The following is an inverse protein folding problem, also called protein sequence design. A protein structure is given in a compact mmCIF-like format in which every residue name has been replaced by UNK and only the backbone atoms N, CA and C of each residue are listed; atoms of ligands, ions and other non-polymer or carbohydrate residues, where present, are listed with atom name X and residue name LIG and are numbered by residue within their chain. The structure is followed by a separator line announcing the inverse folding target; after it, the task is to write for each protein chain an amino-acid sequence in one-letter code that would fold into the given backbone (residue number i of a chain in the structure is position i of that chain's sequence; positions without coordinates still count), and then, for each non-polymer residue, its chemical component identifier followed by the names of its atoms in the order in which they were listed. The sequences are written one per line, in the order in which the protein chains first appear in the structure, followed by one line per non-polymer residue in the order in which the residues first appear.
data_IF_974548744215
#
_entry.id   IF_974548744215
#
_cell.length_a   1.000
_cell.length_b   1.000
_cell.length_c   1.000
_cell.angle_alpha   90.00
_cell.angle_beta   90.00
_cell.angle_gamma   90.00
#
_symmetry.space_group_name_H-M   'P 1'
#
loop_
_entity.id
_entity.type
_entity.pdbx_description
1 polymer ?
#
# COMPACT_ATOMS: atom_id res chain seq x y z
N UNK A 1 2.20 20.95 12.37
CA UNK A 1 1.47 19.33 13.26
C UNK A 1 2.81 18.93 13.12
N UNK A 2 3.00 18.42 14.34
CA UNK A 2 4.62 17.47 14.55
C UNK A 2 4.91 16.46 13.67
N UNK A 3 5.26 15.87 13.23
CA UNK A 3 5.96 14.58 12.39
C UNK A 3 6.69 14.27 13.74
N UNK A 4 6.34 12.73 13.57
CA UNK A 4 7.27 11.60 14.71
C UNK A 4 8.74 11.58 14.08
N UNK A 5 9.73 11.53 15.18
CA UNK A 5 10.64 11.22 15.29
C UNK A 5 11.56 9.79 14.50
N UNK A 6 12.54 10.03 14.21
CA UNK A 6 12.81 8.47 13.93
C UNK A 6 12.65 7.69 15.29
N UNK A 7 13.17 7.77 16.46
CA UNK A 7 13.36 7.44 17.74
C UNK A 7 11.35 6.56 17.78
N UNK A 8 10.66 7.36 17.96
CA UNK A 8 9.17 7.05 18.29
C UNK A 8 8.73 6.38 16.86
N UNK A 9 9.32 6.33 15.73
CA UNK A 9 8.82 5.34 14.47
C UNK A 9 9.33 3.53 14.95
N UNK A 10 10.77 3.96 15.39
CA UNK A 10 11.29 3.03 15.89
C UNK A 10 10.65 1.69 17.21
N UNK A 11 10.50 2.63 17.91
CA UNK A 11 9.48 2.09 18.81
C UNK A 11 7.98 1.29 18.22
N UNK A 12 7.65 1.90 17.46
CA UNK A 12 6.52 1.15 16.88
C UNK A 12 6.75 0.35 15.73
N UNK A 13 7.79 -0.03 15.81
CA UNK A 13 8.38 -1.49 14.65
C UNK A 13 8.26 -2.53 15.25
N UNK A 14 7.74 -3.03 16.36
CA UNK A 14 7.56 -4.21 16.76
C UNK A 14 5.96 -4.78 17.06
N UNK A 15 5.12 -3.66 16.91
CA UNK A 15 3.91 -3.36 16.71
C UNK A 15 3.78 -3.98 14.83
N UNK A 16 3.75 -3.68 14.10
CA UNK A 16 3.86 -3.74 12.64
C UNK A 16 4.59 -5.24 12.25
N UNK A 17 5.83 -5.69 12.82
CA UNK A 17 6.25 -6.72 13.12
C UNK A 17 5.40 -7.93 13.37
N UNK A 18 4.25 -8.00 14.39
CA UNK A 18 3.16 -8.67 14.76
C UNK A 18 1.84 -8.64 13.76
N UNK A 19 2.54 -8.21 12.38
CA UNK A 19 1.27 -8.41 11.48
C UNK A 19 0.90 -9.84 11.13
N UNK A 20 -0.24 -10.32 11.29
CA UNK A 20 -0.60 -11.75 10.53
C UNK A 20 0.12 -12.07 9.05
N UNK A 21 0.72 -13.09 9.19
CA UNK A 21 1.38 -13.55 7.82
C UNK A 21 0.44 -13.88 6.98
N UNK A 22 -0.40 -15.09 6.64
CA UNK A 22 -0.89 -15.64 6.02
C UNK A 22 -2.37 -15.22 5.44
N UNK A 23 -2.90 -14.88 6.67
CA UNK A 23 -4.38 -14.27 6.66
C UNK A 23 -4.74 -12.90 7.30
N UNK A 24 -5.16 -12.10 7.00
CA UNK A 24 -5.16 -10.68 7.74
C UNK A 24 -6.86 -9.43 6.73
N UNK A 25 -6.90 -8.43 7.03
CA UNK A 25 -7.91 -7.83 6.84
C UNK A 25 -7.48 -6.70 5.91
N UNK A 26 -8.63 -6.10 4.91
CA UNK A 26 -8.49 -4.61 4.50
C UNK A 26 -8.96 -4.26 4.97
N UNK A 27 -8.30 -3.11 5.56
CA UNK A 27 -8.70 -2.08 7.09
C UNK A 27 -9.20 -0.77 6.33
N UNK A 28 -8.61 -0.51 5.16
CA UNK A 28 -9.09 1.03 4.40
C UNK A 28 -8.76 0.86 3.02
N UNK A 29 -9.74 1.39 2.50
CA UNK A 29 -9.53 1.62 0.81
C UNK A 29 -9.80 3.02 0.04
N UNK A 30 -8.71 3.46 -0.51
CA UNK A 30 -8.60 4.74 -1.49
C UNK A 30 -8.42 4.56 -2.61
N UNK A 31 -9.61 5.52 -2.78
CA UNK A 31 -9.69 5.83 -4.48
C UNK A 31 -8.45 7.12 -4.72
N UNK A 32 -7.71 7.88 -5.76
CA UNK A 32 -7.41 8.57 -5.90
C UNK A 32 -7.79 9.06 -7.12
N UNK A 33 -8.90 9.82 -7.40
CA UNK A 33 -9.56 10.54 -8.62
C UNK A 33 -8.71 11.39 -9.22
N UNK A 34 -7.98 12.68 -8.64
CA UNK A 34 -6.98 13.41 -9.06
C UNK A 34 -6.19 13.53 -8.25
N UNK A 35 -5.10 14.24 -8.91
CA UNK A 35 -3.58 14.85 -8.15
C UNK A 35 -4.05 15.62 -6.80
N UNK A 36 -3.63 14.92 -5.29
CA UNK A 36 -3.94 15.32 -4.48
C UNK A 36 -4.85 14.97 -3.75
N UNK A 37 -5.96 14.33 -4.41
CA UNK A 37 -7.60 13.83 -4.10
C UNK A 37 -7.03 12.44 -3.20
N UNK A 38 -7.95 12.37 -2.25
CA UNK A 38 -8.10 11.11 -1.88
C UNK A 38 -9.39 10.96 -1.22
N UNK A 39 -10.19 9.70 -1.71
CA UNK A 39 -11.75 9.49 -1.62
C UNK A 39 -11.53 7.92 -0.90
N UNK A 40 -11.86 8.01 0.33
CA UNK A 40 -12.13 6.78 1.12
C UNK A 40 -13.21 6.09 0.66
N UNK A 41 -13.34 4.53 0.65
CA UNK A 41 -14.43 4.03 -0.39
C UNK A 41 -14.39 2.66 0.95
N UNK A 42 -16.01 2.24 1.31
CA UNK A 42 -16.57 1.08 2.14
C UNK A 42 -16.15 -0.04 0.97
N UNK A 43 -16.15 0.15 -0.77
CA UNK A 43 -16.08 -0.99 -1.41
C UNK A 43 -15.47 -0.46 -2.41
N UNK A 44 -15.04 -1.24 -3.27
CA UNK A 44 -14.13 -1.10 -4.77
C UNK A 44 -14.24 -1.78 -5.89
N UNK A 45 -14.09 -1.56 -6.96
CA UNK A 45 -14.16 -3.17 -8.02
C UNK A 45 -12.52 -2.69 -8.35
N UNK A 46 -11.45 -3.86 -8.52
CA UNK A 46 -10.51 -3.96 -9.11
C UNK A 46 -10.67 -4.86 -10.35
N UNK A 47 -10.04 -4.47 -11.45
CA UNK A 47 -10.56 -4.33 -12.80
C UNK A 47 -8.63 -4.78 -13.30
N UNK A 48 -8.68 -5.68 -13.88
CA UNK A 48 -7.05 -5.87 -14.48
C UNK A 48 -6.75 -4.98 -15.76
N UNK A 49 -7.83 -4.37 -16.40
CA UNK A 49 -8.07 -3.59 -17.40
C UNK A 49 -7.53 -2.45 -16.87
N UNK A 50 -8.33 -1.83 -15.82
CA UNK A 50 -8.42 -0.44 -15.44
C UNK A 50 -7.51 -0.33 -13.76
N UNK A 51 -7.50 -1.19 -13.20
CA UNK A 51 -6.96 -0.66 -11.93
C UNK A 51 -8.05 -0.83 -10.75
N UNK A 52 -8.05 -0.42 -9.91
CA UNK A 52 -9.08 0.22 -8.62
C UNK A 52 -10.04 1.15 -9.82
N UNK A 53 -11.12 0.76 -9.71
CA UNK A 53 -12.26 1.93 -10.76
C UNK A 53 -11.97 3.16 -10.13
N UNK A 54 -12.02 4.29 -10.97
CA UNK A 54 -12.15 5.69 -10.60
C UNK A 54 -11.24 6.01 -10.34
N UNK A 55 -9.87 5.55 -10.14
CA UNK A 55 -8.41 5.57 -9.64
C UNK A 55 -7.56 6.11 -10.95
N UNK A 56 -6.87 6.96 -10.51
CA UNK A 56 -6.36 7.83 -11.70
C UNK A 56 -4.98 6.95 -12.34
N UNK A 57 -4.77 6.05 -12.01
CA UNK A 57 -3.72 5.15 -12.72
C UNK A 57 -3.58 5.11 -14.06
N UNK A 58 -4.53 4.66 -14.75
CA UNK A 58 -4.98 4.57 -16.34
C UNK A 58 -5.00 6.02 -17.33
N UNK A 59 -5.28 6.58 -16.08
CA UNK A 59 -5.14 7.62 -16.90
C UNK A 59 -3.42 9.00 -16.94
N UNK A 60 -2.61 8.64 -15.80
CA UNK A 60 -1.64 9.11 -15.25
C UNK A 60 -0.72 9.07 -16.82
N UNK A 61 0.05 9.57 -17.01
CA UNK A 61 1.00 10.07 -17.99
C UNK A 61 2.27 9.91 -17.53
N UNK A 62 2.53 10.24 -16.47
CA UNK A 62 4.27 10.09 -15.40
C UNK A 62 4.67 9.41 -15.15
N UNK A 63 3.59 8.17 -15.62
CA UNK A 63 4.03 6.61 -15.81
C UNK A 63 5.10 6.11 -16.56
N UNK A 64 6.04 4.67 -16.18
CA UNK A 64 6.94 4.19 -17.39
C UNK A 64 5.91 3.98 -18.54
N UNK A 65 6.38 4.70 -19.94
CA UNK A 65 6.12 4.23 -21.12
C UNK A 65 6.13 3.12 -21.86
N UNK A 66 6.35 1.96 -20.68
CA UNK A 66 6.16 0.53 -20.99
C UNK A 66 5.06 -0.15 -19.97
N UNK A 67 4.29 -0.49 -21.39
CA UNK A 67 2.59 -1.20 -20.58
C UNK A 67 3.06 -2.29 -19.60
N UNK A 68 3.98 -3.21 -20.05
CA UNK A 68 4.29 -3.79 -18.57
C UNK A 68 4.54 -3.66 -17.45
N UNK A 69 5.64 -2.69 -17.45
CA UNK A 69 5.73 -1.68 -16.01
C UNK A 69 4.56 -1.40 -15.77
N UNK A 70 3.89 -0.65 -16.12
CA UNK A 70 2.83 0.20 -16.09
C UNK A 70 1.73 -0.67 -15.17
N UNK A 71 1.23 -2.06 -15.83
CA UNK A 71 0.73 -2.88 -14.70
C UNK A 71 1.20 -3.31 -13.79
N UNK A 72 2.52 -3.54 -13.94
CA UNK A 72 3.63 -4.05 -12.00
C UNK A 72 3.39 -2.28 -11.51
N UNK A 73 2.70 -1.64 -11.50
CA UNK A 73 2.15 -0.73 -10.55
C UNK A 73 0.75 -0.42 -10.49
N UNK A 74 -0.14 -0.85 -11.07
CA UNK A 74 -1.22 -0.89 -11.34
C UNK A 74 -2.21 -1.22 -9.74
N UNK A 75 -1.57 -1.45 -8.58
CA UNK A 75 -2.13 -1.30 -7.38
C UNK A 75 -1.14 -1.53 -6.32
N UNK A 76 -1.67 -0.51 -5.23
CA UNK A 76 -0.68 -0.27 -4.40
C UNK A 76 -1.01 -0.51 -3.13
N UNK A 77 -0.43 -1.57 -2.14
CA UNK A 77 -0.84 -2.09 -1.07
C UNK A 77 0.22 -1.49 0.23
N UNK A 78 -0.35 -0.78 1.21
CA UNK A 78 0.63 -0.82 2.38
C UNK A 78 -0.12 -1.42 3.71
N UNK A 79 0.85 -1.97 4.40
CA UNK A 79 0.63 -2.62 5.69
C UNK A 79 -0.09 -1.35 6.68
N UNK A 80 -1.54 -1.29 7.32
CA UNK A 80 -2.40 -0.91 7.70
C UNK A 80 -1.52 -0.24 9.32
N UNK A 81 -0.75 -1.27 10.24
CA UNK A 81 -0.13 -0.69 11.02
C UNK A 81 1.40 0.26 11.12
N UNK A 82 1.79 -0.24 9.84
CA UNK A 82 2.76 1.19 9.31
C UNK A 82 2.41 2.28 8.49
N UNK A 83 1.02 2.27 7.97
CA UNK A 83 0.44 3.19 7.84
C UNK A 83 0.28 4.29 8.85
N UNK A 84 -0.54 3.54 9.58
CA UNK A 84 -0.81 4.64 11.13
C UNK A 84 0.67 4.85 12.20
N UNK A 85 1.15 4.34 12.02
CA UNK A 85 2.61 4.23 13.00
C UNK A 85 2.93 5.93 12.06
N UNK A 86 3.39 5.42 10.70
CA UNK A 86 3.62 7.19 9.98
C UNK A 86 2.83 7.88 10.63
N UNK A 87 1.46 7.85 10.10
CA UNK A 87 0.40 8.89 10.18
C UNK A 87 0.25 9.44 11.21
N UNK A 88 0.72 9.23 12.41
CA UNK A 88 0.61 9.33 13.91
C UNK A 88 -0.75 9.54 13.94
N UNK A 89 -1.49 9.87 13.22
CA UNK A 89 -3.28 10.26 12.94
C UNK A 89 -3.91 9.63 12.15
N UNK A 90 -4.76 8.08 12.67
CA UNK A 90 -5.91 7.58 11.55
C UNK A 90 -6.17 8.46 10.72
N UNK A 91 -6.59 9.52 10.84
CA UNK A 91 -7.16 10.01 9.38
C UNK A 91 -6.64 10.90 8.45
N UNK A 92 -5.06 10.58 8.64
CA UNK A 92 -4.11 11.05 7.82
C UNK A 92 -3.38 9.97 7.01
N UNK A 93 -3.92 8.52 7.89
CA UNK A 93 -3.17 7.27 6.61
C UNK A 93 -3.76 7.25 5.36
N UNK A 94 -4.94 8.24 5.15
CA UNK A 94 -4.97 7.81 3.16
C UNK A 94 -3.95 8.84 2.46
N UNK A 95 -3.01 9.52 3.29
CA UNK A 95 -2.34 10.58 2.84
C UNK A 95 -0.93 10.21 2.06
N UNK A 96 -0.62 8.69 2.63
CA UNK A 96 0.33 8.14 2.42
C UNK A 96 0.17 8.13 0.58
N UNK A 97 -1.05 7.59 0.53
CA UNK A 97 -1.42 7.48 -1.11
C UNK A 97 -1.84 6.15 -1.88
N UNK A 98 -1.38 5.21 -1.26
CA UNK A 98 -1.98 3.60 -1.29
C UNK A 98 -3.17 3.35 -1.14
N UNK A 99 -3.50 2.68 -2.34
CA UNK A 99 -4.91 1.88 -2.41
C UNK A 99 -5.29 1.40 -1.48
N UNK A 100 -4.73 0.14 -1.10
CA UNK A 100 -5.30 -0.60 0.10
C UNK A 100 -4.51 -0.65 1.39
N UNK A 101 -4.73 -0.58 2.33
CA UNK A 101 -4.10 -0.34 3.47
C UNK A 101 -4.96 -1.97 4.33
N UNK A 102 -3.68 -2.65 4.45
CA UNK A 102 -4.08 -4.06 5.28
C UNK A 102 -3.41 -4.32 6.44
N UNK A 103 -3.88 -4.81 7.25
CA UNK A 103 -3.20 -5.70 8.28
C UNK A 103 -2.99 -6.99 7.55
N UNK A 104 -1.60 -7.00 7.44
CA UNK A 104 -1.07 -8.43 6.57
C UNK A 104 0.47 -8.35 7.09
N UNK A 105 1.05 -9.23 7.61
CA UNK A 105 3.15 -9.04 7.13
C UNK A 105 3.04 -9.16 5.45
N UNK A 106 3.29 -8.11 5.43
CA UNK A 106 3.74 -7.74 3.30
C UNK A 106 5.03 -7.70 3.42
N UNK A 107 6.01 -8.29 3.95
CA UNK A 107 7.51 -8.58 3.74
C UNK A 107 8.01 -8.84 2.80
N UNK A 108 9.33 -8.92 2.37
CA UNK A 108 9.89 -9.15 1.55
C UNK A 108 9.58 -11.00 1.55
N UNK A 109 10.00 -11.01 2.85
CA UNK A 109 10.33 -12.67 3.46
C UNK A 109 8.91 -13.24 3.47
N UNK A 110 7.92 -12.57 3.80
CA UNK A 110 6.57 -13.31 3.97
C UNK A 110 5.98 -13.32 2.24
N UNK A 111 5.76 -12.48 1.63
CA UNK A 111 5.53 -12.35 0.01
C UNK A 111 6.61 -11.82 -0.78
N UNK A 112 7.32 -12.83 -1.37
CA UNK A 112 8.31 -12.56 -2.09
C UNK A 112 7.32 -11.75 -3.57
N UNK A 113 7.95 -11.49 -4.67
CA UNK A 113 7.46 -11.01 -6.25
C UNK A 113 7.02 -12.37 -6.10
N UNK A 114 5.84 -12.03 -7.30
CA UNK A 114 5.25 -13.21 -7.89
C UNK A 114 4.08 -13.74 -6.68
N UNK A 115 4.27 -13.50 -5.46
CA UNK A 115 3.36 -14.21 -3.92
C UNK A 115 1.94 -13.78 -4.71
N UNK A 116 1.07 -14.28 -4.38
CA UNK A 116 -0.66 -14.36 -5.11
C UNK A 116 -1.49 -13.90 -3.41
N UNK A 117 -2.46 -13.02 -3.97
CA UNK A 117 -3.01 -12.83 -2.80
C UNK A 117 -4.64 -12.73 -3.27
N UNK A 118 -6.05 -13.38 -2.58
CA UNK A 118 -6.95 -13.28 -2.95
C UNK A 118 -7.08 -12.42 -2.12
N UNK A 119 -7.66 -10.61 -2.60
CA UNK A 119 -8.33 -9.70 -1.63
C UNK A 119 -10.03 -9.55 -2.22
N UNK A 120 -10.36 -9.50 -1.07
CA UNK A 120 -12.35 -9.98 -1.04
C UNK A 120 -12.24 -11.00 -2.18
N UNK A 121 -12.97 -10.53 -3.07
CA UNK A 121 -13.14 -11.45 -4.41
C UNK A 121 -12.05 -11.27 -5.69
N UNK A 122 -10.97 -10.57 -5.38
CA UNK A 122 -10.27 -10.59 -6.32
C UNK A 122 -8.89 -11.22 -6.18
N UNK A 123 -7.95 -11.05 -7.30
CA UNK A 123 -6.84 -11.62 -6.94
C UNK A 123 -5.69 -10.97 -7.71
N UNK A 124 -4.72 -11.05 -6.64
CA UNK A 124 -3.50 -9.97 -7.20
C UNK A 124 -1.95 -10.82 -6.59
N UNK A 125 -1.45 -10.04 -7.95
CA UNK A 125 0.06 -10.89 -7.54
C UNK A 125 1.04 -9.80 -7.43
N UNK A 126 2.22 -9.92 -6.51
CA UNK A 126 3.21 -8.69 -5.93
C UNK A 126 4.19 -8.59 -6.99
N UNK A 127 4.10 -7.34 -7.52
CA UNK A 127 5.49 -7.37 -8.51
C UNK A 127 6.72 -7.36 -7.98
N UNK A 128 7.80 -7.43 -9.30
CA UNK A 128 8.92 -6.78 -8.55
C UNK A 128 9.61 -5.32 -8.45
N UNK A 129 8.77 -4.61 -8.44
CA UNK A 129 9.05 -3.00 -8.95
C UNK A 129 8.95 -2.94 -7.17
N UNK A 130 9.79 -2.07 -6.79
CA UNK A 130 9.74 -1.26 -5.65
C UNK A 130 9.17 -0.57 -5.07
N UNK A 131 8.17 0.07 -4.00
CA UNK A 131 7.43 0.72 -3.73
C UNK A 131 7.86 1.89 -2.49
N UNK A 132 8.94 2.69 -2.82
CA UNK A 132 9.70 3.65 -2.24
C UNK A 132 9.04 5.06 -1.93
N UNK A 133 9.14 5.53 -0.69
CA UNK A 133 9.07 7.00 -0.22
C UNK A 133 9.57 7.99 -0.94
N UNK A 134 9.11 8.66 -1.60
CA UNK A 134 9.15 9.52 -2.10
C UNK A 134 9.11 11.44 -1.49
N UNK A 135 9.62 12.41 -2.30
CA UNK A 135 9.46 13.90 -1.89
C UNK A 135 7.68 14.14 -1.43
N UNK A 136 7.15 13.69 -1.97
CA UNK A 136 5.70 13.70 -1.69
C UNK A 136 5.18 13.48 -0.25
N UNK A 137 5.64 11.95 -0.07
CA UNK A 137 5.46 11.01 0.92
C UNK A 137 6.39 12.07 2.76
N UNK A 138 7.62 12.42 2.22
CA UNK A 138 8.18 13.36 3.52
C UNK A 138 7.43 14.70 3.76
N UNK A 139 7.35 15.15 2.37
CA UNK A 139 6.59 16.58 2.28
C UNK A 139 4.56 16.16 3.64
N UNK A 140 4.28 14.97 3.48
CA UNK A 140 3.38 14.68 4.37
C UNK A 140 3.58 14.30 5.88
N UNK A 141 4.17 13.70 5.69
CA UNK A 141 4.81 12.56 7.03
C UNK A 141 6.09 12.82 7.63
N UNK A 142 7.14 14.00 6.87
CA UNK A 142 8.49 14.27 7.56
C UNK A 142 9.50 13.48 7.14
N UNK A 143 11.02 14.15 7.44
CA UNK A 143 11.91 13.59 6.47
C UNK A 143 12.31 12.27 7.54
N UNK A 144 12.32 12.19 9.08
CA UNK A 144 12.27 10.96 9.93
C UNK A 144 11.29 9.61 9.45
N UNK A 145 9.75 10.04 8.72
CA UNK A 145 9.47 8.86 8.02
C UNK A 145 9.88 8.53 6.74
N UNK A 146 10.18 9.46 5.95
CA UNK A 146 10.85 8.96 4.69
C UNK A 146 11.92 8.15 5.12
N UNK A 147 13.10 8.52 5.65
CA UNK A 147 14.68 7.87 6.13
C UNK A 147 13.91 6.27 6.63
N UNK A 148 13.24 6.53 7.99
CA UNK A 148 12.45 5.25 8.32
C UNK A 148 12.21 3.99 7.07
N UNK A 149 11.15 4.66 6.26
CA UNK A 149 10.70 3.60 5.39
C UNK A 149 11.66 3.40 4.07
N UNK A 150 12.37 4.10 4.39
CA UNK A 150 13.36 3.74 2.98
C UNK A 150 14.55 3.09 3.62
N UNK A 151 15.05 2.94 4.91
CA UNK A 151 15.97 2.38 5.34
C UNK A 151 15.89 0.80 5.07
N UNK A 152 17.60 0.24 5.31
CA UNK A 152 17.01 -1.23 5.21
C UNK A 152 16.01 -2.63 5.67
N UNK A 153 15.93 -1.72 7.34
CA UNK A 153 15.05 -2.64 7.62
C UNK A 153 13.26 -1.96 6.65
N UNK A 154 13.35 -1.25 6.61
CA UNK A 154 11.61 -0.13 5.92
C UNK A 154 11.46 -0.69 4.71
N UNK A 155 12.62 -1.45 3.61
CA UNK A 155 12.69 -1.76 2.58
C UNK A 155 12.31 -2.97 2.75
N UNK A 156 12.79 -4.25 3.68
CA UNK A 156 12.71 -5.29 4.41
C UNK A 156 11.48 -5.70 4.03
N UNK A 157 10.58 -4.97 5.09
CA UNK A 157 9.51 -5.12 5.68
C UNK A 157 8.03 -4.43 4.90
N UNK A 158 8.40 -3.82 3.67
CA UNK A 158 7.87 -2.98 3.04
C UNK A 158 7.16 -1.81 3.66
N UNK A 159 7.50 -1.01 4.46
CA UNK A 159 6.91 -0.23 5.71
C UNK A 159 6.20 1.26 4.49
N UNK A 160 6.85 1.10 3.45
CA UNK A 160 6.70 2.04 2.26
C UNK A 160 4.94 1.48 1.35
N UNK A 161 5.10 -0.05 1.60
CA UNK A 161 4.78 -0.67 1.09
C UNK A 161 4.92 -1.64 -0.46
N UNK A 162 4.14 -2.53 -0.78
CA UNK A 162 4.09 -2.82 -2.66
C UNK A 162 3.62 -2.77 -3.41
N UNK A 163 3.74 -2.83 -4.52
CA UNK A 163 3.44 -2.72 -5.93
C UNK A 163 2.63 -4.35 -6.03
N UNK A 164 1.14 -4.01 -7.25
CA UNK A 164 0.90 -5.40 -7.49
C UNK A 164 -0.06 -5.27 -8.85
N UNK A 165 -0.21 -6.24 -9.65
CA UNK A 165 -1.09 -6.13 -10.45
C UNK A 165 -1.96 -7.34 -10.21
N UNK A 166 -3.26 -6.83 -10.88
CA UNK A 166 -4.64 -7.18 -10.80
C UNK A 166 -4.15 -8.69 -11.39
N UNK A 167 -4.91 -9.84 -10.87
CA UNK A 167 -5.11 -11.14 -12.27
C UNK A 167 -6.10 -11.37 -12.27
N UNK A 168 -7.12 -11.75 -11.49
CA UNK A 168 -8.54 -11.52 -11.36
C UNK A 168 -9.30 -10.78 -10.65
N UNK A 169 -10.46 -9.67 -11.72
CA UNK A 169 -10.95 -9.03 -11.44
C UNK A 169 -12.09 -9.41 -10.29
N UNK A 170 -12.08 -8.02 -9.80
CA UNK A 170 -13.11 -8.52 -8.65
C UNK A 170 -13.48 -7.20 -7.30
N UNK A 171 -14.57 -7.58 -6.41
CA UNK A 171 -14.61 -6.80 -5.26
C UNK A 171 -14.06 -6.29 -4.28
N UNK A 172 -13.84 -5.83 -3.84
CA UNK A 172 -12.95 -5.47 -2.11
C UNK A 172 -13.83 -4.17 -1.34
N UNK A 173 -14.28 -5.15 -0.47
CA UNK A 173 -14.70 -4.03 0.80
C UNK A 173 -13.87 -4.14 2.37
N UNK A 174 -13.83 -2.38 2.99
CA UNK A 174 -13.83 -2.68 4.04
C UNK A 174 -13.87 -3.36 4.83
N UNK A 175 -12.95 -4.37 5.50
CA UNK A 175 -13.53 -5.82 6.40
C UNK A 175 -13.22 -6.65 5.74
N UNK A 176 -12.86 -7.37 4.68
CA UNK A 176 -12.79 -8.26 3.84
C UNK A 176 -11.27 -8.42 4.02
N UNK A 177 -11.97 -10.26 3.71
CA UNK A 177 -10.19 -10.98 4.33
C UNK A 177 -9.62 -10.67 2.90
N UNK A 178 -7.88 -10.38 3.49
CA UNK A 178 -7.17 -10.58 2.12
C UNK A 178 -6.04 -12.23 2.92
N UNK A 179 -5.51 -13.00 1.98
CA UNK A 179 -4.68 -14.12 2.04
C UNK A 179 -4.05 -14.59 0.95
N UNK A 180 -2.97 -14.93 1.30
CA UNK A 180 -1.71 -15.33 0.24
C UNK A 180 -2.08 -16.44 0.19
N UNK A 181 -2.05 -17.21 -1.37
CA UNK A 181 -2.74 -18.30 -2.08
C UNK A 181 -1.63 -19.49 -1.96
#
# INVERSE_FOLDING_TARGET
MTHLTTDALEEGLDHVRRSPRDVGTVELIVCRPAENDRHVLEEATLDDAQGLAGDTWLARTDGPADAAERVDRQLTLMNARAASLVAGDPDRRPLAGDQLYVDLDISEDNLPAGSRLQVGTAVVEVSEKPHTGCKKFAARFGQDALRFVNSPVGRSLRLRGLNARILEKGTVRTGDVIRKL
#
